data_IF_683996310986
#
_entry.id   IF_683996310986
#
_cell.length_a   1.000
_cell.length_b   1.000
_cell.length_c   1.000
_cell.angle_alpha   90.00
_cell.angle_beta   90.00
_cell.angle_gamma   90.00
#
_symmetry.space_group_name_H-M   'P 1'
#
loop_
_entity.id
_entity.type
_entity.pdbx_description
1 polymer ?
#
# COMPACT_ATOMS: atom_id res chain seq x y z
N UNK A 1 16.22 -19.63 35.14
CA UNK A 1 16.30 -19.41 34.25
C UNK A 1 15.89 -17.61 33.37
N UNK A 2 16.90 -16.91 32.70
CA UNK A 2 16.45 -15.67 32.51
C UNK A 2 15.73 -15.41 31.21
N UNK A 3 14.82 -14.62 31.54
CA UNK A 3 13.82 -14.45 30.14
C UNK A 3 14.42 -13.24 29.49
N UNK A 4 15.31 -13.50 28.44
CA UNK A 4 16.20 -12.91 27.29
C UNK A 4 14.89 -11.86 27.05
N UNK A 5 14.66 -11.05 26.70
CA UNK A 5 13.98 -9.85 26.10
C UNK A 5 14.56 -9.57 24.80
N UNK A 6 14.48 -10.31 23.62
CA UNK A 6 14.32 -10.27 22.45
C UNK A 6 13.86 -9.31 22.04
N UNK A 7 15.15 -8.48 21.84
CA UNK A 7 14.44 -6.68 20.87
C UNK A 7 13.78 -6.50 20.13
N UNK A 8 12.34 -6.24 19.42
CA UNK A 8 11.64 -6.10 18.60
C UNK A 8 12.46 -6.11 17.18
N UNK A 9 13.52 -5.71 17.01
CA UNK A 9 14.71 -5.71 15.67
C UNK A 9 14.98 -7.55 15.66
N UNK A 10 15.28 -7.99 16.80
CA UNK A 10 15.84 -9.25 16.62
C UNK A 10 15.07 -10.41 16.47
N UNK A 11 13.35 -9.98 16.68
CA UNK A 11 12.39 -10.56 16.66
C UNK A 11 11.41 -11.04 15.19
N UNK A 12 11.73 -9.62 14.74
CA UNK A 12 11.51 -9.37 13.63
C UNK A 12 12.79 -10.37 12.13
N UNK A 13 13.40 -10.01 12.85
CA UNK A 13 14.54 -10.61 11.90
C UNK A 13 14.90 -12.51 12.24
N UNK A 14 14.02 -12.62 13.08
CA UNK A 14 14.21 -14.45 13.22
C UNK A 14 12.99 -14.73 12.41
N UNK A 15 11.54 -13.63 12.79
CA UNK A 15 10.60 -14.14 11.92
C UNK A 15 10.49 -14.19 10.56
N UNK A 16 11.15 -12.76 9.69
CA UNK A 16 11.48 -12.51 8.28
C UNK A 16 12.53 -13.39 7.68
N UNK A 17 13.60 -14.18 8.29
CA UNK A 17 14.65 -14.76 7.61
C UNK A 17 14.42 -15.85 7.02
N UNK A 18 13.02 -16.63 6.87
CA UNK A 18 12.23 -17.47 6.02
C UNK A 18 11.53 -17.21 5.02
N UNK A 19 11.09 -15.59 5.13
CA UNK A 19 10.39 -15.22 4.14
C UNK A 19 10.90 -14.63 3.25
N UNK A 20 10.36 -14.13 2.21
CA UNK A 20 10.94 -14.32 0.41
C UNK A 20 10.23 -13.23 0.56
N UNK A 21 10.27 -11.73 1.46
CA UNK A 21 9.46 -10.33 0.96
C UNK A 21 10.17 -9.95 -0.48
N UNK A 22 9.58 -10.79 -1.53
CA UNK A 22 9.79 -9.57 -2.97
C UNK A 22 8.25 -8.73 -3.23
N UNK A 23 9.12 -7.89 -2.91
CA UNK A 23 8.47 -6.57 -4.05
C UNK A 23 8.26 -6.60 -5.23
N UNK A 24 7.20 -5.99 -5.68
CA UNK A 24 6.87 -6.29 -6.93
C UNK A 24 7.94 -5.36 -7.57
N UNK A 25 8.89 -5.35 -8.50
CA UNK A 25 9.55 -4.51 -9.48
C UNK A 25 8.72 -4.15 -10.72
N UNK A 26 8.56 -3.07 -10.60
CA UNK A 26 8.10 -2.02 -11.77
C UNK A 26 8.73 -0.46 -12.24
N UNK A 27 8.15 -0.72 -13.52
CA UNK A 27 9.44 0.91 -14.21
C UNK A 27 8.60 2.17 -13.29
N UNK A 28 9.26 2.92 -14.49
CA UNK A 28 8.69 4.53 -14.26
C UNK A 28 7.27 4.74 -14.38
N UNK A 29 6.86 3.93 -15.36
CA UNK A 29 5.46 3.75 -15.51
C UNK A 29 4.78 2.51 -15.48
N UNK A 30 3.57 2.65 -14.51
CA UNK A 30 3.06 1.71 -13.69
C UNK A 30 1.52 1.94 -14.21
N UNK A 31 0.43 0.52 -15.47
CA UNK A 31 -0.58 0.23 -15.74
C UNK A 31 -1.28 -0.84 -14.95
N UNK A 32 -2.45 -0.40 -14.56
CA UNK A 32 -2.45 -1.96 -13.54
C UNK A 32 -4.13 -1.25 -13.02
N UNK A 33 -4.10 -1.42 -11.69
CA UNK A 33 -5.61 -1.44 -11.11
C UNK A 33 -5.55 -0.87 -9.61
N UNK A 34 -6.00 0.23 -9.72
CA UNK A 34 -6.09 0.54 -7.58
C UNK A 34 -7.04 -0.01 -6.74
N UNK A 35 -6.82 -0.94 -5.72
CA UNK A 35 -7.95 -0.80 -4.91
C UNK A 35 -8.88 0.37 -3.72
N UNK A 36 -9.88 0.48 -3.85
CA UNK A 36 -10.74 1.56 -3.08
C UNK A 36 -9.84 1.88 -1.74
N UNK A 37 -8.32 2.25 -1.87
CA UNK A 37 -7.57 2.59 -0.90
C UNK A 37 -6.71 3.32 -1.27
N UNK A 38 -6.10 4.71 -0.58
CA UNK A 38 -4.79 5.51 -0.73
C UNK A 38 -3.98 5.10 0.64
N UNK A 39 -2.27 5.46 0.06
CA UNK A 39 -1.53 5.30 1.28
C UNK A 39 -1.36 6.77 1.98
N UNK A 40 -1.80 6.54 3.09
CA UNK A 40 -1.15 8.21 4.00
C UNK A 40 -0.56 8.31 4.89
N UNK A 41 0.91 8.88 4.99
CA UNK A 41 1.91 8.95 6.00
C UNK A 41 1.61 10.03 6.86
N UNK A 42 2.40 9.18 7.97
CA UNK A 42 2.71 10.09 9.01
C UNK A 42 3.53 11.51 9.52
N UNK A 43 4.21 11.29 8.51
CA UNK A 43 5.78 11.81 8.63
C UNK A 43 5.76 13.24 8.02
N UNK A 44 6.80 14.37 8.66
CA UNK A 44 6.28 15.37 7.87
C UNK A 44 4.89 16.54 8.39
N UNK A 45 4.14 16.14 8.97
CA UNK A 45 3.11 17.16 9.71
C UNK A 45 3.24 18.40 10.04
N UNK A 46 2.33 19.50 9.07
CA UNK A 46 1.35 19.47 8.81
C UNK A 46 1.13 18.74 6.83
N UNK A 47 2.34 18.98 6.54
CA UNK A 47 2.28 18.21 5.05
C UNK A 47 2.76 16.39 5.61
N UNK A 48 1.51 15.38 4.69
CA UNK A 48 1.85 14.07 4.68
C UNK A 48 2.16 13.87 3.17
N UNK A 49 2.82 12.40 3.49
CA UNK A 49 2.51 11.85 2.18
C UNK A 49 1.26 11.04 1.72
N UNK A 50 0.81 11.45 0.55
CA UNK A 50 -0.64 10.82 0.51
C UNK A 50 -0.37 10.17 -1.38
N UNK A 51 -0.87 9.05 -1.76
CA UNK A 51 -1.53 8.20 -2.87
C UNK A 51 -1.86 7.51 -3.13
N UNK A 52 -2.42 7.15 -4.30
CA UNK A 52 -3.02 5.74 -4.42
C UNK A 52 -1.94 4.30 -3.84
N UNK A 53 -2.95 3.83 -3.87
CA UNK A 53 -2.14 2.04 -3.65
C UNK A 53 -2.12 1.26 -5.18
N UNK A 54 -1.31 0.91 -5.53
CA UNK A 54 -1.79 0.46 -7.58
C UNK A 54 -0.69 -1.16 -7.42
N UNK A 55 -1.55 -1.72 -8.02
CA UNK A 55 -1.58 -3.22 -8.48
C UNK A 55 -1.07 -3.19 -9.56
N UNK A 56 -0.20 -4.19 -10.31
CA UNK A 56 0.65 -4.17 -11.75
C UNK A 56 0.14 -5.38 -12.29
N UNK A 57 -1.08 -5.00 -11.58
CA UNK A 57 -1.96 -6.29 -13.02
C UNK A 57 -3.35 -5.05 -12.95
N UNK A 58 -4.43 -5.69 -13.97
CA UNK A 58 -5.61 -5.07 -14.04
C UNK A 58 -6.84 -5.95 -13.38
N UNK A 59 -8.15 -5.53 -13.49
CA UNK A 59 -9.07 -6.49 -12.50
C UNK A 59 -9.43 -5.81 -11.38
N UNK A 60 -10.10 -6.92 -10.17
CA UNK A 60 -9.94 -6.38 -9.10
C UNK A 60 -9.31 -6.52 -8.67
N UNK A 61 -8.88 -5.73 -7.77
CA UNK A 61 -7.63 -5.74 -6.56
C UNK A 61 -8.00 -5.03 -5.38
N UNK A 62 -9.29 -5.49 -5.21
CA UNK A 62 -9.68 -4.52 -3.65
C UNK A 62 -9.19 -5.61 -2.85
N UNK A 63 -9.08 -6.98 -2.74
CA UNK A 63 -8.90 -7.98 -1.90
C UNK A 63 -7.57 -7.69 -0.87
N UNK A 64 -6.71 -6.81 -2.46
CA UNK A 64 -5.34 -6.69 -1.72
C UNK A 64 -5.28 -5.27 -0.74
N UNK A 65 -6.04 -4.72 -0.24
CA UNK A 65 -5.91 -3.79 1.10
C UNK A 65 -7.48 -3.50 1.37
N UNK A 66 -8.32 -5.04 1.31
CA UNK A 66 -9.80 -4.98 2.19
C UNK A 66 -9.49 -5.93 3.72
N UNK A 67 -8.84 -5.10 4.24
CA UNK A 67 -8.12 -6.18 5.40
C UNK A 67 -9.81 -6.33 6.75
N UNK A 68 -11.11 -6.13 6.42
CA UNK A 68 -11.80 -6.43 7.07
C UNK A 68 -12.46 -7.22 6.15
N UNK A 69 -11.95 -7.65 5.10
CA UNK A 69 -12.16 -8.86 4.52
C UNK A 69 -11.34 -10.38 4.53
N UNK A 70 -10.29 -9.77 4.77
CA UNK A 70 -9.18 -11.43 5.01
C UNK A 70 -9.45 -12.26 5.76
N UNK A 71 -9.85 -11.74 7.25
CA UNK A 71 -10.30 -12.56 7.92
C UNK A 71 -11.50 -13.56 7.35
N UNK A 72 -12.83 -12.78 6.98
CA UNK A 72 -13.99 -13.54 6.73
C UNK A 72 -13.52 -14.14 5.72
N UNK A 73 -13.00 -13.98 4.58
CA UNK A 73 -12.22 -14.55 3.87
C UNK A 73 -11.12 -15.99 3.93
N UNK A 74 -11.07 -16.40 5.18
CA UNK A 74 -9.88 -17.02 5.22
C UNK A 74 -8.44 -17.56 4.92
N UNK A 75 -8.10 -15.80 4.97
CA UNK A 75 -6.66 -15.48 4.42
C UNK A 75 -5.94 -15.51 5.40
N UNK A 76 -4.90 -16.60 5.11
CA UNK A 76 -3.44 -16.96 5.69
C UNK A 76 -2.37 -15.56 5.57
N UNK A 77 -1.36 -15.69 6.73
CA UNK A 77 -0.38 -14.81 6.33
C UNK A 77 0.06 -14.57 5.24
N UNK A 78 0.53 -15.89 4.45
CA UNK A 78 1.13 -15.22 3.68
C UNK A 78 0.49 -14.52 2.10
N UNK A 79 -1.35 -15.37 2.20
CA UNK A 79 -1.64 -14.03 1.28
C UNK A 79 -1.44 -12.90 1.50
N UNK A 80 -2.01 -12.31 3.07
CA UNK A 80 -1.45 -11.25 3.42
C UNK A 80 0.09 -10.52 3.05
N UNK A 81 0.41 -10.94 3.37
CA UNK A 81 2.12 -10.52 3.06
C UNK A 81 2.52 -10.12 1.59
N UNK A 82 1.34 -11.22 0.51
CA UNK A 82 1.44 -11.77 -0.76
C UNK A 82 0.77 -10.09 -1.44
N UNK A 83 -0.74 -9.71 -0.50
CA UNK A 83 -1.14 -9.12 -0.93
C UNK A 83 -0.34 -7.03 -0.65
N UNK A 84 -0.07 -7.08 0.36
CA UNK A 84 0.40 -6.02 0.60
C UNK A 84 1.97 -5.32 0.16
N UNK A 85 2.54 -6.64 -0.28
CA UNK A 85 4.13 -6.66 -1.00
C UNK A 85 3.60 -6.45 -2.70
N UNK A 86 2.29 -6.99 -2.74
CA UNK A 86 1.41 -6.43 -4.28
C UNK A 86 1.92 -5.02 -4.41
N UNK A 87 1.04 -4.48 -3.87
CA UNK A 87 1.02 -2.92 -3.84
C UNK A 87 2.21 -2.13 -4.26
N UNK A 88 2.40 -1.13 -5.07
CA UNK A 88 3.14 0.13 -5.20
C UNK A 88 2.47 1.49 -5.00
N UNK A 89 2.96 2.21 -3.83
CA UNK A 89 2.66 3.11 -2.82
C UNK A 89 2.88 4.20 -4.18
N UNK A 90 1.76 4.95 -4.51
CA UNK A 90 2.05 6.70 -4.99
C UNK A 90 2.14 7.20 -4.05
N UNK A 91 2.77 8.56 -4.24
CA UNK A 91 3.31 9.33 -2.88
C UNK A 91 3.48 10.26 -3.16
N UNK A 92 3.11 11.92 -3.00
CA UNK A 92 3.38 12.93 -3.13
C UNK A 92 3.47 13.73 -2.08
N UNK A 93 3.83 14.89 -1.84
CA UNK A 93 3.98 15.75 -0.16
C UNK A 93 2.83 16.61 -0.50
N UNK A 94 2.04 16.66 0.32
CA UNK A 94 1.04 17.01 -0.02
C UNK A 94 0.28 18.26 1.57
N UNK A 95 0.06 19.03 1.61
CA UNK A 95 -0.68 19.74 3.18
C UNK A 95 -2.10 19.26 3.32
N UNK A 96 -2.22 19.34 4.64
CA UNK A 96 -3.49 18.52 5.32
C UNK A 96 -4.85 19.40 4.79
N UNK A 97 -4.50 20.81 4.92
CA UNK A 97 -5.94 21.64 4.40
C UNK A 97 -5.53 22.52 2.64
N UNK A 98 -4.97 21.46 2.04
CA UNK A 98 -4.95 21.93 0.31
C UNK A 98 -5.72 20.73 -0.10
N UNK A 99 -6.86 21.13 0.23
CA UNK A 99 -8.41 20.62 -0.18
C UNK A 99 -8.62 20.75 -1.91
N UNK A 100 -8.63 21.87 -2.60
CA UNK A 100 -8.58 22.30 -3.50
C UNK A 100 -7.44 21.68 -4.37
N UNK A 101 -6.64 20.82 -4.16
CA UNK A 101 -5.99 20.28 -4.97
C UNK A 101 -6.46 18.82 -5.83
N UNK A 102 -6.41 19.43 -6.97
CA UNK A 102 -6.80 17.93 -8.40
C UNK A 102 -6.24 16.60 -8.10
N UNK A 103 -4.91 16.76 -7.42
CA UNK A 103 -4.48 15.41 -6.73
C UNK A 103 -5.15 14.68 -5.77
N UNK A 104 -5.46 15.20 -4.77
CA UNK A 104 -6.69 15.19 -3.66
C UNK A 104 -7.87 14.90 -4.07
N UNK A 105 -8.46 15.33 -4.55
CA UNK A 105 -9.48 15.04 -5.06
C UNK A 105 -9.90 13.45 -6.16
N UNK A 106 -8.56 13.62 -6.52
CA UNK A 106 -8.53 11.95 -6.99
C UNK A 106 -8.04 10.88 -6.40
N UNK A 107 -7.79 11.14 -5.15
CA UNK A 107 -7.89 10.66 -3.85
C UNK A 107 -8.64 10.14 -2.95
N UNK A 108 -9.85 11.29 -2.83
CA UNK A 108 -11.18 11.10 -2.67
C UNK A 108 -11.88 9.94 -3.40
N UNK A 109 -11.82 10.58 -5.28
CA UNK A 109 -12.80 9.35 -5.45
C UNK A 109 -12.11 8.07 -5.77
N UNK A 110 -10.78 7.51 -5.84
CA UNK A 110 -10.43 6.37 -5.44
C UNK A 110 -11.08 6.11 -3.65
N UNK A 111 -11.06 6.75 -2.97
CA UNK A 111 -11.18 6.18 -1.54
C UNK A 111 -13.08 5.96 -1.39
N UNK A 112 -13.64 6.73 -2.21
CA UNK A 112 -14.97 6.88 -2.30
C UNK A 112 -15.39 5.56 -3.40
N UNK A 113 -14.66 4.46 -4.42
CA UNK A 113 -14.83 4.21 -5.19
C UNK A 113 -15.36 2.64 -5.02
N UNK A 114 -16.62 1.93 -5.08
CA UNK A 114 -17.18 0.65 -4.55
C UNK A 114 -16.06 -0.38 -5.04
N UNK A 115 -15.19 -0.05 -5.96
CA UNK A 115 -14.59 -1.43 -6.80
C UNK A 115 -12.70 -0.85 -6.76
N UNK A 116 -12.02 -1.76 -7.50
CA UNK A 116 -10.67 -1.45 -7.75
C UNK A 116 -11.08 -0.80 -9.03
N UNK A 117 -10.37 0.43 -9.54
CA UNK A 117 -10.26 0.79 -10.56
C UNK A 117 -9.10 1.13 -11.66
N UNK A 118 -9.05 0.63 -12.91
CA UNK A 118 -7.88 0.64 -13.68
C UNK A 118 -7.30 2.43 -13.89
N UNK A 119 -5.90 2.40 -13.79
CA UNK A 119 -5.21 3.33 -13.53
C UNK A 119 -3.79 3.29 -13.98
N UNK A 120 -3.17 4.66 -14.35
CA UNK A 120 -1.76 4.68 -14.81
C UNK A 120 -0.83 5.58 -13.80
N UNK A 121 0.07 5.03 -13.41
CA UNK A 121 1.17 6.29 -13.15
C UNK A 121 2.34 6.35 -13.45
N UNK A 122 2.68 7.52 -13.48
CA UNK A 122 4.31 8.13 -13.37
C UNK A 122 5.16 8.47 -12.22
N UNK A 123 5.79 7.98 -11.76
CA UNK A 123 6.75 8.01 -11.45
C UNK A 123 8.54 8.52 -11.41
N UNK A 124 7.94 9.44 -10.37
CA UNK A 124 9.61 10.55 -10.81
C UNK A 124 10.86 9.32 -10.57
N UNK A 125 11.15 8.68 -9.81
CA UNK A 125 12.01 7.70 -9.99
C UNK A 125 11.18 6.49 -10.06
N UNK A 126 12.08 5.18 -10.29
CA UNK A 126 11.58 3.94 -9.90
C UNK A 126 11.52 3.70 -8.65
N UNK A 127 9.80 3.21 -8.65
CA UNK A 127 9.41 3.07 -6.70
C UNK A 127 10.38 1.22 -5.87
#
# INVERSE_FOLDING_TARGET
>A
MANMKTTKNAYLEKLTKQIQMKSVKVGKNLEGSTPPSVFIGRWSYPKVYAGPMMANQLGDTAIMDSPESWIGEHKNQEDIIKYRMGLVRGKQLIKIDDLDNPFVEKLQDISLASKAIDSEATFGKRP
#
